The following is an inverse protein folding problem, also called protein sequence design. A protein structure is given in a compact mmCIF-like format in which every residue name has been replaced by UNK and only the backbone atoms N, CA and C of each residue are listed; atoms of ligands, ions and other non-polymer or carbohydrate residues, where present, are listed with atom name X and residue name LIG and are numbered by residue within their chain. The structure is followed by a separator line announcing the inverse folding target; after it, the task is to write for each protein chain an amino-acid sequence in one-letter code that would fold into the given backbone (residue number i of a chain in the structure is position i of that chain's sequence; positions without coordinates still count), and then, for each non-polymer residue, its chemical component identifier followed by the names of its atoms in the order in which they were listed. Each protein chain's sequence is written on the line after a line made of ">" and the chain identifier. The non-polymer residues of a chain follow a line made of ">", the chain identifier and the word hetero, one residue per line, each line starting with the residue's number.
data_IF_749080517689
#
_entry.id   IF_749080517689
#
_cell.length_a   1.000
_cell.length_b   1.000
_cell.length_c   1.000
_cell.angle_alpha   90.00
_cell.angle_beta   90.00
_cell.angle_gamma   90.00
#
_symmetry.space_group_name_H-M   'P 1'
#
loop_
_entity.id
_entity.type
_entity.pdbx_description
1 polymer ?
#
# COMPACT_ATOMS: atom_id res chain seq x y z
N UNK A 1 49.57 2.77 20.60
CA UNK A 1 47.87 2.38 20.76
C UNK A 1 47.81 2.99 18.96
N UNK A 2 47.55 2.30 17.76
CA UNK A 2 47.45 2.81 16.92
C UNK A 2 45.53 2.47 16.39
N UNK A 3 45.19 3.51 16.66
CA UNK A 3 43.89 3.69 16.13
C UNK A 3 42.99 3.23 14.44
N UNK A 4 42.47 1.82 14.52
CA UNK A 4 42.25 1.60 12.84
C UNK A 4 40.69 2.45 12.89
N UNK A 5 40.62 3.07 12.17
CA UNK A 5 39.71 3.74 10.82
C UNK A 5 38.74 2.72 10.44
N UNK A 6 37.70 1.86 10.56
CA UNK A 6 37.35 1.32 10.38
C UNK A 6 36.39 1.82 9.38
N UNK A 7 37.01 2.66 7.70
CA UNK A 7 36.16 2.58 6.44
C UNK A 7 35.34 1.46 6.29
N UNK A 8 33.88 1.53 6.21
CA UNK A 8 33.04 0.69 5.50
C UNK A 8 32.85 1.26 4.52
N UNK A 9 33.65 1.13 3.16
CA UNK A 9 33.90 1.09 1.89
C UNK A 9 32.37 0.51 1.56
N UNK A 10 31.09 0.87 1.56
CA UNK A 10 29.87 0.09 1.07
C UNK A 10 30.45 0.00 -0.28
N UNK A 11 30.57 -1.95 -0.92
CA UNK A 11 30.94 -2.09 -2.18
C UNK A 11 29.39 -1.84 -2.55
N UNK A 12 29.54 -0.51 -3.20
CA UNK A 12 27.95 -0.76 -4.07
C UNK A 12 28.16 -2.02 -5.42
N UNK A 13 28.12 -2.47 -5.62
CA UNK A 13 27.65 -3.28 -6.38
C UNK A 13 26.63 -2.97 -7.53
N UNK A 14 26.82 -2.90 -8.68
CA UNK A 14 25.77 -2.75 -9.60
C UNK A 14 25.05 -3.34 -9.97
N UNK A 15 23.88 -3.13 -8.74
CA UNK A 15 22.69 -3.98 -8.86
C UNK A 15 22.10 -3.96 -9.92
N UNK A 16 21.92 -4.44 -10.77
CA UNK A 16 20.57 -4.48 -11.86
C UNK A 16 19.46 -4.00 -10.98
N UNK A 17 18.48 -3.32 -11.60
CA UNK A 17 17.11 -2.36 -10.78
C UNK A 17 16.49 -3.29 -11.84
N UNK A 18 15.35 -4.34 -11.50
CA UNK A 18 14.28 -4.23 -12.51
C UNK A 18 12.73 -3.38 -11.93
N UNK A 19 12.53 -2.78 -13.18
CA UNK A 19 11.23 -1.49 -12.76
C UNK A 19 10.33 -2.35 -13.47
N UNK A 20 8.75 -2.17 -12.64
CA UNK A 20 7.58 -1.90 -13.80
C UNK A 20 6.72 -0.83 -13.14
N UNK A 21 5.98 -0.30 -14.00
CA UNK A 21 5.03 0.56 -13.59
C UNK A 21 3.47 0.62 -14.04
N UNK A 22 2.78 1.04 -12.63
CA UNK A 22 1.44 0.47 -12.94
C UNK A 22 0.27 1.76 -12.46
N UNK A 23 -0.50 1.91 -13.36
CA UNK A 23 -1.75 2.74 -13.10
C UNK A 23 -2.71 2.55 -11.92
N UNK A 24 -2.56 1.27 -12.09
CA UNK A 24 -3.93 0.71 -10.97
C UNK A 24 -3.44 -0.30 -10.46
N UNK A 25 -2.84 -1.57 -11.76
CA UNK A 25 -1.78 -2.93 -10.71
C UNK A 25 -1.59 -3.74 -12.32
N UNK A 26 -0.97 -4.77 -12.10
CA UNK A 26 -0.59 -5.61 -12.90
C UNK A 26 0.24 -6.23 -12.49
N UNK A 27 0.97 -7.60 -13.68
CA UNK A 27 1.70 -8.99 -13.37
C UNK A 27 2.70 -8.63 -13.19
N UNK A 28 3.61 -8.85 -12.40
CA UNK A 28 5.23 -8.47 -11.87
C UNK A 28 5.96 -9.72 -12.53
N UNK A 29 7.10 -9.15 -13.15
CA UNK A 29 7.80 -10.11 -13.42
C UNK A 29 9.37 -10.04 -13.16
N UNK A 30 9.06 -10.90 -11.82
CA UNK A 30 10.84 -10.34 -10.95
C UNK A 30 12.09 -10.97 -12.11
N UNK A 31 13.21 -10.23 -11.39
CA UNK A 31 14.67 -10.51 -11.85
C UNK A 31 14.93 -11.18 -11.00
N UNK A 32 15.16 -12.26 -10.63
CA UNK A 32 15.90 -14.06 -9.73
C UNK A 32 17.27 -12.79 -8.97
N UNK A 33 16.91 -12.86 -7.84
CA UNK A 33 18.03 -12.16 -7.28
C UNK A 33 18.79 -11.00 -7.22
N UNK A 34 17.77 -10.16 -7.49
CA UNK A 34 18.21 -8.79 -8.19
C UNK A 34 17.01 -7.83 -7.10
N UNK A 35 17.46 -6.60 -6.73
CA UNK A 35 16.36 -5.77 -6.63
C UNK A 35 15.30 -5.32 -7.11
N UNK A 36 14.09 -5.64 -7.01
CA UNK A 36 12.83 -5.13 -7.77
C UNK A 36 12.17 -4.04 -7.47
N UNK A 37 11.77 -3.12 -8.32
CA UNK A 37 11.05 -2.06 -8.14
C UNK A 37 9.64 -2.01 -8.91
N UNK A 38 8.43 -1.82 -8.18
CA UNK A 38 7.45 -1.50 -8.36
C UNK A 38 7.08 -0.15 -8.23
N UNK A 39 6.46 0.79 -9.45
CA UNK A 39 6.16 2.31 -9.16
C UNK A 39 4.52 2.20 -9.40
N UNK A 40 3.91 2.63 -8.54
CA UNK A 40 2.12 3.01 -8.76
C UNK A 40 2.41 4.38 -8.65
N UNK A 41 1.70 4.69 -10.39
CA UNK A 41 1.33 5.81 -10.58
C UNK A 41 -0.18 6.53 -10.57
N UNK A 42 -0.49 7.88 -10.74
CA UNK A 42 -1.54 8.77 -10.75
C UNK A 42 -1.15 9.56 -11.72
N UNK A 43 -1.41 9.30 -13.11
CA UNK A 43 -1.13 10.82 -14.18
C UNK A 43 0.69 10.34 -14.46
N UNK A 44 0.56 11.62 -13.86
CA UNK A 44 2.39 11.97 -14.18
C UNK A 44 3.36 11.52 -12.76
N UNK A 45 2.13 11.26 -11.85
CA UNK A 45 2.94 11.26 -10.32
C UNK A 45 3.02 9.69 -9.88
N UNK A 46 4.39 10.03 -9.02
CA UNK A 46 4.63 8.74 -8.55
C UNK A 46 3.67 8.56 -6.93
N UNK A 47 2.82 7.59 -7.02
CA UNK A 47 1.98 7.23 -5.30
C UNK A 47 2.97 7.01 -4.78
N UNK A 48 3.44 5.73 -4.89
CA UNK A 48 4.12 4.85 -4.26
C UNK A 48 4.87 3.70 -5.16
N UNK A 49 5.92 3.01 -4.24
CA UNK A 49 7.05 2.39 -4.61
C UNK A 49 6.87 0.87 -3.92
N UNK A 50 6.99 -0.09 -4.46
CA UNK A 50 7.13 -1.46 -3.82
C UNK A 50 8.20 -2.00 -4.05
N UNK A 51 9.73 -2.26 -2.84
CA UNK A 51 10.72 -2.87 -3.09
C UNK A 51 11.02 -3.81 -2.41
N UNK A 52 11.98 -4.77 -3.38
CA UNK A 52 12.08 -5.76 -3.06
C UNK A 52 13.18 -6.76 -3.68
N UNK A 53 14.12 -7.53 -2.58
CA UNK A 53 15.35 -8.61 -3.27
C UNK A 53 14.40 -9.71 -3.66
N UNK A 54 14.40 -10.04 -4.73
CA UNK A 54 13.39 -11.04 -5.20
C UNK A 54 14.40 -12.54 -5.08
N UNK A 55 13.85 -13.81 -4.80
CA UNK A 55 14.29 -14.96 -4.50
C UNK A 55 14.98 -15.42 -5.69
N UNK A 56 15.50 -16.58 -5.46
CA UNK A 56 16.63 -17.13 -7.13
C UNK A 56 15.96 -17.82 -7.86
N UNK A 57 14.47 -17.81 -7.68
CA UNK A 57 13.32 -18.34 -9.09
C UNK A 57 12.38 -17.91 -8.66
N UNK A 58 11.69 -16.44 -8.78
CA UNK A 58 10.57 -15.83 -8.45
C UNK A 58 9.16 -15.87 -9.82
N UNK A 59 8.54 -17.05 -8.26
CA UNK A 59 6.83 -16.39 -9.29
C UNK A 59 6.59 -15.37 -9.87
N UNK A 60 5.34 -15.03 -11.00
CA UNK A 60 5.30 -13.81 -11.09
C UNK A 60 4.20 -13.73 -9.71
N UNK A 61 3.74 -12.44 -9.60
CA UNK A 61 2.70 -12.21 -8.98
C UNK A 61 1.83 -10.92 -9.18
N UNK A 62 0.51 -10.85 -9.02
CA UNK A 62 0.17 -8.79 -9.28
C UNK A 62 0.35 -8.54 -8.08
N UNK A 63 0.72 -7.30 -8.19
CA UNK A 63 0.59 -6.18 -7.51
C UNK A 63 -0.43 -4.84 -8.29
N UNK A 64 -0.95 -4.00 -7.44
CA UNK A 64 -1.90 -2.65 -7.68
C UNK A 64 -2.12 -2.30 -5.86
N UNK A 65 -2.80 -1.34 -6.45
CA UNK A 65 -2.67 0.02 -5.66
C UNK A 65 -3.98 0.88 -5.93
N UNK A 66 -5.05 1.18 -5.14
CA UNK A 66 -6.17 1.67 -5.14
C UNK A 66 -5.61 3.07 -4.21
N UNK A 67 -6.38 4.29 -4.54
CA UNK A 67 -6.67 5.09 -3.64
C UNK A 67 -7.88 5.81 -3.28
N UNK A 68 -8.59 4.89 -3.72
CA UNK A 68 -10.30 4.97 -3.71
C UNK A 68 -10.62 4.75 -2.55
N UNK A 69 -11.15 5.77 -1.76
CA UNK A 69 -11.95 5.82 -0.72
C UNK A 69 -13.58 4.76 -0.49
N UNK A 70 -13.99 4.58 -1.36
CA UNK A 70 -15.67 4.05 -1.93
C UNK A 70 -15.61 2.78 -0.92
N UNK A 71 -14.99 1.87 -0.53
CA UNK A 71 -14.67 0.74 -0.34
C UNK A 71 -14.18 0.56 1.08
N UNK A 72 -14.11 1.45 1.70
CA UNK A 72 -12.87 2.24 2.64
C UNK A 72 -14.52 1.97 4.11
N UNK A 73 -14.19 0.77 4.86
CA UNK A 73 -15.08 0.66 6.06
C UNK A 73 -14.99 1.54 7.07
N UNK A 74 -14.01 2.68 7.22
CA UNK A 74 -13.42 3.60 8.31
C UNK A 74 -13.46 4.99 8.03
N UNK A 75 -13.76 5.68 6.60
CA UNK A 75 -14.51 6.68 5.87
C UNK A 75 -14.19 7.51 6.61
N UNK A 76 -15.74 7.42 7.42
CA UNK A 76 -16.29 8.77 8.10
C UNK A 76 -15.75 9.31 9.29
N UNK A 77 -14.38 8.23 9.74
CA UNK A 77 -13.62 8.67 11.12
C UNK A 77 -12.96 9.82 10.39
N UNK A 78 -12.51 9.92 8.86
CA UNK A 78 -11.66 10.90 8.44
C UNK A 78 -12.02 12.26 7.92
N UNK A 79 -13.32 11.78 8.05
CA UNK A 79 -14.24 13.27 7.10
C UNK A 79 -13.80 14.60 7.63
N UNK A 80 -13.46 14.69 9.31
CA UNK A 80 -12.88 16.29 9.48
C UNK A 80 -11.55 16.28 9.03
N UNK A 81 -10.72 15.56 8.96
CA UNK A 81 -9.59 16.26 8.58
C UNK A 81 -8.90 15.21 7.02
N UNK A 82 -7.89 16.21 6.81
CA UNK A 82 -7.32 15.53 5.29
C UNK A 82 -6.83 14.15 5.41
N UNK A 83 -7.00 13.15 5.17
CA UNK A 83 -6.73 11.71 4.75
C UNK A 83 -6.49 11.07 3.66
N UNK A 84 -5.51 10.33 3.25
CA UNK A 84 -5.09 9.84 2.27
C UNK A 84 -5.05 7.80 2.26
N UNK A 85 -5.65 7.23 1.16
CA UNK A 85 -5.67 6.15 1.45
C UNK A 85 -4.95 4.83 0.31
N UNK A 86 -4.26 4.09 0.71
CA UNK A 86 -3.22 3.63 -0.06
C UNK A 86 -3.93 1.97 0.40
N UNK A 87 -4.58 1.18 -0.87
CA UNK A 87 -4.81 -0.21 -0.57
C UNK A 87 -3.82 -0.78 -1.78
N UNK A 88 -2.91 -1.74 -1.34
CA UNK A 88 -2.12 -2.57 -1.96
C UNK A 88 -2.68 -3.51 -2.12
N UNK A 89 -2.74 -4.24 -3.28
CA UNK A 89 -3.51 -5.88 -3.73
C UNK A 89 -2.17 -6.69 -4.07
N UNK A 90 -2.13 -7.68 -3.10
CA UNK A 90 -0.86 -8.18 -3.37
C UNK A 90 -1.45 -9.94 -3.60
N UNK A 91 -0.88 -10.58 -5.02
CA UNK A 91 -1.60 -12.24 -5.42
C UNK A 91 -0.80 -12.80 -6.22
N UNK A 92 -0.16 -14.07 -5.68
CA UNK A 92 -0.40 -14.67 -4.39
C UNK A 92 0.35 -14.19 -3.11
N UNK A 93 1.62 -13.53 -3.45
CA UNK A 93 2.53 -13.07 -2.35
C UNK A 93 3.62 -12.62 -3.03
N UNK A 94 4.46 -11.60 -2.29
CA UNK A 94 5.99 -11.47 -3.15
C UNK A 94 6.83 -12.12 -2.92
N UNK A 95 7.83 -13.02 -4.14
CA UNK A 95 8.54 -13.49 -4.13
C UNK A 95 9.99 -13.10 -3.87
N UNK A 96 9.70 -13.17 -2.41
CA UNK A 96 11.33 -11.92 -1.65
C UNK A 96 12.08 -13.00 -1.13
N UNK A 97 13.28 -13.11 -0.72
CA UNK A 97 14.04 -13.47 0.38
C UNK A 97 13.97 -12.49 1.80
N UNK A 98 13.71 -11.01 1.66
CA UNK A 98 14.25 -10.46 2.51
C UNK A 98 12.68 -9.79 2.96
N UNK A 99 12.34 -9.41 3.83
CA UNK A 99 11.17 -8.19 4.28
C UNK A 99 11.09 -6.99 3.00
N UNK A 100 9.68 -6.65 2.42
CA UNK A 100 9.56 -6.36 1.50
C UNK A 100 9.65 -4.32 1.80
N UNK A 101 9.95 -3.75 0.99
CA UNK A 101 9.73 -2.21 1.97
C UNK A 101 8.30 -1.18 0.80
N UNK A 102 7.75 -1.07 1.25
CA UNK A 102 7.11 0.09 0.76
C UNK A 102 7.19 1.38 1.15
N UNK A 103 7.23 2.03 0.17
CA UNK A 103 7.64 3.64 0.27
C UNK A 103 6.69 4.46 -0.32
N UNK A 104 5.89 5.23 -0.04
CA UNK A 104 4.33 6.12 -0.36
C UNK A 104 5.11 7.36 -0.39
N UNK A 105 4.85 8.41 -1.40
CA UNK A 105 6.02 9.65 -1.55
C UNK A 105 4.43 10.63 -0.77
N UNK A 106 4.96 11.30 -0.16
CA UNK A 106 4.28 12.27 0.73
C UNK A 106 2.82 13.44 0.04
N UNK A 107 1.48 12.30 0.72
CA UNK A 107 0.48 13.20 -0.17
C UNK A 107 0.17 14.81 0.15
N UNK A 108 0.48 15.03 1.51
CA UNK A 108 0.37 16.08 1.79
C UNK A 108 1.54 17.55 1.12
N UNK A 109 2.28 16.55 0.39
CA UNK A 109 2.96 18.21 0.04
C UNK A 109 3.26 17.57 -1.47
N UNK A 110 1.96 18.82 -2.06
CA UNK A 110 1.72 18.79 -3.55
C UNK A 110 2.43 19.93 -4.35
N UNK A 111 3.26 20.64 -3.58
CA UNK A 111 4.01 21.48 -4.47
C UNK A 111 5.25 21.93 -3.77
N UNK A 112 6.04 21.35 -2.68
CA UNK A 112 6.92 21.67 -1.80
C UNK A 112 6.65 22.60 -0.61
N UNK A 113 5.22 22.43 -0.52
CA UNK A 113 4.87 23.48 0.70
C UNK A 113 3.42 22.41 1.47
N UNK A 114 4.59 21.11 2.22
CA UNK A 114 3.86 20.17 3.40
C UNK A 114 2.67 21.01 3.60
N UNK A 115 1.69 20.70 3.45
CA UNK A 115 0.51 21.52 4.36
C UNK A 115 0.85 20.99 6.08
N UNK A 116 1.57 20.17 6.84
CA UNK A 116 1.86 19.52 7.93
C UNK A 116 3.40 19.06 8.30
N UNK A 117 4.04 19.04 8.72
CA UNK A 117 5.36 18.23 8.81
C UNK A 117 5.12 16.52 8.91
N UNK A 118 6.15 16.39 8.35
CA UNK A 118 6.15 14.90 8.00
C UNK A 118 5.74 14.16 9.06
N UNK A 119 6.46 14.61 10.47
CA UNK A 119 6.75 13.80 10.98
C UNK A 119 5.44 13.66 12.20
N UNK A 120 4.45 14.63 11.95
CA UNK A 120 3.19 14.50 12.65
C UNK A 120 1.90 13.88 12.23
N UNK A 121 2.66 13.40 10.72
CA UNK A 121 1.40 12.26 10.35
C UNK A 121 1.31 10.99 10.70
N UNK A 122 -0.05 10.62 10.99
CA UNK A 122 -0.14 9.62 11.56
C UNK A 122 -0.90 8.10 10.76
N UNK A 123 -0.41 6.79 10.91
CA UNK A 123 -0.57 6.27 10.32
C UNK A 123 -1.53 5.03 10.09
N UNK A 124 -2.40 4.90 9.57
CA UNK A 124 -3.33 3.72 10.36
C UNK A 124 -3.39 2.51 9.20
N UNK A 125 -3.32 1.10 9.62
CA UNK A 125 -3.51 0.01 8.87
C UNK A 125 -4.89 -0.63 8.94
N UNK A 126 -5.39 -1.05 7.69
CA UNK A 126 -6.60 -1.98 8.15
C UNK A 126 -6.56 -3.30 8.19
N UNK A 127 -6.49 -4.17 9.24
CA UNK A 127 -6.18 -5.50 8.99
C UNK A 127 -7.38 -6.28 9.85
N UNK A 128 -7.66 -7.22 9.59
CA UNK A 128 -8.50 -8.08 9.98
C UNK A 128 -9.59 -7.62 10.23
N UNK A 129 -10.45 -6.28 9.51
CA UNK A 129 -11.72 -5.71 9.54
C UNK A 129 -11.19 -4.81 10.63
N UNK A 130 -10.41 -4.47 11.15
CA UNK A 130 -10.13 -3.27 12.49
C UNK A 130 -8.78 -2.38 12.05
N UNK A 131 -9.27 -1.23 12.20
CA UNK A 131 -8.59 0.48 11.82
C UNK A 131 -7.08 -0.26 13.22
N UNK A 132 -5.91 0.22 12.88
CA UNK A 132 -5.17 -0.39 13.80
C UNK A 132 -4.17 1.00 13.51
N UNK A 133 -3.54 2.04 14.37
CA UNK A 133 -1.83 2.54 14.83
C UNK A 133 -0.53 1.92 14.39
N UNK A 134 -0.42 2.28 12.95
CA UNK A 134 1.32 2.18 12.96
C UNK A 134 2.03 2.47 12.39
N UNK A 135 1.77 3.93 13.04
CA UNK A 135 2.81 5.32 12.95
C UNK A 135 4.45 4.76 13.07
N UNK A 136 4.88 3.68 14.56
CA UNK A 136 5.76 3.37 14.80
C UNK A 136 6.48 2.72 14.44
N UNK A 137 5.82 2.17 13.14
CA UNK A 137 6.61 1.08 12.16
C UNK A 137 6.89 1.86 11.11
N UNK A 138 5.95 3.21 10.75
CA UNK A 138 6.68 4.12 9.63
C UNK A 138 8.27 4.83 9.58
N UNK A 139 8.74 5.24 8.96
CA UNK A 139 10.24 5.94 8.82
C UNK A 139 9.93 7.00 8.00
N UNK A 140 10.18 7.99 8.36
CA UNK A 140 10.19 9.53 7.44
C UNK A 140 11.26 9.75 7.29
N UNK A 141 11.60 9.99 5.53
CA UNK A 141 12.83 9.85 4.95
C UNK A 141 12.95 11.12 3.75
N UNK A 142 13.87 11.22 3.02
CA UNK A 142 13.76 11.93 1.76
C UNK A 142 14.46 10.99 0.80
N UNK A 143 13.90 11.44 -0.25
CA UNK A 143 14.22 10.16 -1.52
C UNK A 143 15.42 10.83 -2.32
N UNK A 144 16.57 10.40 -3.67
CA UNK A 144 17.67 11.13 -4.21
C UNK A 144 17.36 12.75 -5.07
N UNK A 145 15.55 12.48 -5.21
CA UNK A 145 15.57 14.02 -5.81
C UNK A 145 15.20 14.96 -5.02
N UNK A 146 14.72 14.78 -3.18
CA UNK A 146 14.16 15.65 -2.71
C UNK A 146 12.76 15.27 -2.04
N UNK A 147 12.69 14.30 -2.56
CA UNK A 147 11.14 13.93 -1.83
C UNK A 147 10.89 13.52 -0.61
N UNK A 148 9.71 13.83 0.10
CA UNK A 148 9.53 13.52 1.38
C UNK A 148 8.84 12.43 1.11
N UNK A 149 9.33 11.17 1.60
CA UNK A 149 8.92 9.92 1.57
C UNK A 149 8.64 9.34 2.86
N UNK A 150 7.66 8.69 3.05
CA UNK A 150 7.14 7.40 3.90
C UNK A 150 7.79 6.10 3.32
N UNK A 151 8.12 5.45 4.38
CA UNK A 151 8.78 4.20 4.70
C UNK A 151 8.37 3.29 5.51
N UNK A 152 7.58 1.70 5.09
CA UNK A 152 7.66 0.46 6.08
C UNK A 152 7.61 -0.42 5.53
N UNK A 153 8.21 -1.76 6.59
CA UNK A 153 8.60 -2.68 5.86
C UNK A 153 7.55 -4.02 6.39
N UNK A 154 7.31 -4.52 5.29
CA UNK A 154 6.20 -5.49 5.32
C UNK A 154 5.91 -7.00 4.19
N UNK A 155 5.41 -8.20 4.41
CA UNK A 155 5.23 -9.22 3.22
C UNK A 155 3.58 -8.69 3.49
N UNK A 156 2.96 -8.15 3.69
CA UNK A 156 1.33 -7.95 3.58
C UNK A 156 1.40 -6.58 3.78
N UNK A 157 1.63 -5.93 2.55
CA UNK A 157 1.86 -4.69 2.57
C UNK A 157 -0.46 -4.32 2.89
N UNK A 158 -1.64 -4.50 2.50
CA UNK A 158 -2.89 -4.56 3.05
C UNK A 158 -3.19 -2.94 2.40
N UNK A 159 -4.18 -2.27 3.10
CA UNK A 159 -4.56 -0.96 3.28
C UNK A 159 -4.27 -0.37 4.42
N UNK A 160 -3.44 0.99 3.98
CA UNK A 160 -2.72 1.86 4.70
C UNK A 160 -3.40 3.18 4.44
N UNK A 161 -4.33 4.02 5.88
CA UNK A 161 -4.44 5.34 5.67
C UNK A 161 -3.22 6.33 6.11
N UNK A 162 -3.00 7.18 5.35
CA UNK A 162 -2.44 8.37 6.26
C UNK A 162 -3.17 9.77 6.77
N UNK A 163 -2.96 10.39 8.00
CA UNK A 163 -3.89 11.03 8.61
C UNK A 163 -3.01 12.43 8.82
N UNK A 164 -4.14 13.31 9.23
CA UNK A 164 -3.25 14.85 9.53
C UNK A 164 -3.34 14.82 10.88
N UNK A 165 -4.31 14.02 11.69
CA UNK A 165 -4.89 13.72 13.42
C UNK A 165 -4.90 12.54 13.83
N UNK A 166 -4.61 12.31 14.84
CA UNK A 166 -5.24 11.04 15.49
C UNK A 166 -6.80 10.68 15.72
N UNK A 167 -7.54 9.77 14.87
CA UNK A 167 -8.93 9.51 15.06
C UNK A 167 -8.92 8.70 16.58
N UNK A 168 -10.31 8.58 17.04
CA UNK A 168 -10.81 7.93 18.27
C UNK A 168 -11.04 6.30 18.04
N UNK A 169 -9.90 5.59 17.62
CA UNK A 169 -10.44 4.65 18.06
C UNK A 169 -11.34 3.85 18.70
N UNK A 170 -11.49 4.31 20.10
CA UNK A 170 -12.26 3.38 21.24
C UNK A 170 -14.35 3.80 20.21
N UNK A 171 -14.00 4.82 19.82
CA UNK A 171 -15.43 4.66 19.07
C UNK A 171 -15.82 3.79 18.03
N UNK A 172 -14.94 2.90 17.84
CA UNK A 172 -14.94 2.34 16.37
C UNK A 172 -15.80 1.22 17.09
N UNK A 173 -17.12 0.62 16.51
CA UNK A 173 -17.70 -0.64 16.88
C UNK A 173 -17.14 -1.33 15.45
N UNK A 174 -16.52 -2.44 15.39
CA UNK A 174 -16.29 -3.23 14.33
C UNK A 174 -17.25 -3.26 13.25
N UNK A 175 -16.86 -2.84 11.87
CA UNK A 175 -17.87 -2.86 10.78
C UNK A 175 -19.15 -3.54 11.02
N UNK A 176 -20.07 -3.46 11.21
CA UNK A 176 -21.20 -4.51 10.96
C UNK A 176 -20.82 -5.21 9.68
N UNK A 177 -20.93 -6.14 9.89
CA UNK A 177 -21.22 -6.97 8.42
C UNK A 177 -23.02 -6.75 8.14
N UNK A 178 -22.92 -5.36 7.59
CA UNK A 178 -24.26 -5.20 6.82
C UNK A 178 -23.75 -4.74 5.43
N UNK A 179 -23.35 -6.10 4.85
CA UNK A 179 -23.77 -6.14 3.44
C UNK A 179 -25.05 -7.33 3.52
N UNK A 180 -25.99 -7.20 4.07
CA UNK A 180 -27.06 -8.20 3.45
C UNK A 180 -26.51 -8.56 2.33
N UNK A 181 -26.42 -10.09 1.93
CA UNK A 181 -26.77 -10.46 0.78
C UNK A 181 -28.02 -9.65 0.10
N UNK A 182 -28.16 -8.88 -1.10
CA UNK A 182 -29.51 -8.73 -1.24
C UNK A 182 -30.04 -10.10 -2.15
N UNK A 183 -30.98 -10.89 -1.33
CA UNK A 183 -31.42 -12.23 -1.29
C UNK A 183 -32.22 -11.90 -3.01
N UNK A 184 -31.68 -11.88 -3.47
CA UNK A 184 -33.15 -12.16 -4.92
C UNK A 184 -33.80 -13.51 -4.80
N UNK A 185 -34.86 -13.10 -4.02
CA UNK A 185 -35.18 -14.39 -4.06
C UNK A 185 -35.83 -14.78 -5.27
N UNK A 186 -35.18 -16.02 -5.97
CA UNK A 186 -35.75 -16.47 -7.27
C UNK A 186 -36.82 -18.03 -6.54
N UNK A 187 -38.14 -17.40 -6.76
CA UNK A 187 -38.87 -18.02 -6.96
C UNK A 187 -38.95 -18.88 -7.68
N UNK A 188 -38.52 -20.42 -7.33
CA UNK A 188 -38.52 -21.68 -7.96
C UNK A 188 -39.99 -22.25 -7.96
N UNK A 189 -40.71 -21.99 -9.59
CA UNK A 189 -42.03 -22.65 -9.75
C UNK A 189 -41.41 -24.12 -10.25
N UNK A 190 -42.58 -25.04 -10.33
CA UNK A 190 -42.12 -26.26 -10.32
C UNK A 190 -42.09 -26.60 -11.87
N UNK A 191 -41.28 -25.86 -13.03
CA UNK A 191 -41.33 -26.18 -14.44
C UNK A 191 -39.80 -25.63 -15.35
N UNK A 192 -38.97 -25.94 -15.04
CA UNK A 192 -37.45 -25.68 -14.96
C UNK A 192 -36.99 -25.16 -16.43
N UNK A 193 -37.86 -23.55 -16.63
CA UNK A 193 -37.31 -23.04 -17.93
C UNK A 193 -37.08 -21.76 -17.68
N UNK A 194 -36.04 -21.16 -18.02
CA UNK A 194 -35.20 -19.65 -17.97
C UNK A 194 -35.70 -18.94 -18.71
N UNK A 195 -36.36 -17.86 -18.17
CA UNK A 195 -36.68 -16.44 -18.95
C UNK A 195 -35.70 -15.64 -18.30
N UNK A 196 -35.11 -14.91 -19.37
CA UNK A 196 -34.24 -13.33 -19.50
C UNK A 196 -34.87 -12.16 -19.04
N UNK A 197 -34.99 -11.58 -17.86
CA UNK A 197 -35.53 -10.19 -17.83
C UNK A 197 -34.74 -8.88 -18.79
N UNK A 198 -35.39 -8.09 -19.58
CA UNK A 198 -35.08 -7.02 -20.51
C UNK A 198 -34.87 -5.98 -20.06
N UNK A 199 -34.12 -5.18 -20.13
CA UNK A 199 -34.01 -3.70 -19.50
C UNK A 199 -33.83 -3.50 -18.37
#
# INVERSE_FOLDING_TARGET
>A
MKKLLCTATALLAALSLSTAAFASGGVVKSTANEMNVVTFESGSETQAKLQYMADSDPDNFYAGLSTDWDDCAFADLFDDQNAFLYAFEINPSIPSTTVPTIVIYNPFDADGDAAINPKDVVFYRISNGTLEDVSSYFTVGENDSGDTIFTVRTRTPGTYILAEKEVDLASVSKPSATAEPKETAAKTDATGLYLPSRR
#
